data_IF_213091976713
#
_entry.id   IF_213091976713
#
_cell.length_a   1.000
_cell.length_b   1.000
_cell.length_c   1.000
_cell.angle_alpha   90.00
_cell.angle_beta   90.00
_cell.angle_gamma   90.00
#
_symmetry.space_group_name_H-M   'P 1'
#
loop_
_entity.id
_entity.type
_entity.pdbx_description
1 polymer ?
#
# COMPACT_ATOMS: atom_id res chain seq x y z
N UNK A 1 5.48 4.97 9.78
CA UNK A 1 3.98 4.34 10.31
C UNK A 1 3.23 4.82 10.72
N UNK A 2 1.81 5.21 9.56
CA UNK A 2 0.57 5.64 10.62
C UNK A 2 -0.22 4.40 10.32
N UNK A 3 -0.83 4.16 11.86
CA UNK A 3 -1.42 2.66 11.54
C UNK A 3 -3.13 2.75 12.11
N UNK A 4 -4.00 3.24 11.04
CA UNK A 4 -5.66 3.30 11.78
C UNK A 4 -6.02 3.90 12.90
N UNK A 5 -5.68 4.97 12.77
CA UNK A 5 -6.10 6.27 13.97
C UNK A 5 -6.44 7.44 13.78
N UNK A 6 -5.62 7.81 12.17
CA UNK A 6 -5.51 9.15 11.58
C UNK A 6 -7.05 9.32 11.57
N UNK A 7 -7.79 10.42 12.72
CA UNK A 7 -8.88 11.34 11.98
C UNK A 7 -8.85 12.10 10.48
N UNK A 8 -9.30 11.58 8.89
CA UNK A 8 -9.41 12.18 7.50
C UNK A 8 -9.33 11.01 6.77
N UNK A 9 -8.85 9.49 6.69
CA UNK A 9 -8.67 9.23 5.62
C UNK A 9 -10.18 8.13 5.22
N UNK A 10 -10.04 8.12 3.93
CA UNK A 10 -11.54 7.84 2.86
C UNK A 10 -11.82 6.37 3.42
N UNK A 11 -13.15 7.22 3.73
CA UNK A 11 -13.79 5.92 4.09
C UNK A 11 -14.11 4.70 3.00
N UNK A 12 -14.03 3.01 3.25
CA UNK A 12 -14.24 2.37 2.76
C UNK A 12 -13.96 0.64 3.41
N UNK A 13 -14.61 -0.24 2.78
CA UNK A 13 -14.46 -1.51 3.61
C UNK A 13 -13.65 -1.77 3.49
N UNK A 14 -11.94 -1.60 2.56
CA UNK A 14 -10.55 -2.26 3.03
C UNK A 14 -10.19 -0.61 3.15
N UNK A 15 -10.02 0.02 4.31
CA UNK A 15 -9.57 0.93 4.75
C UNK A 15 -8.89 1.35 6.00
N UNK A 16 -7.70 2.21 6.45
CA UNK A 16 -7.16 2.04 7.48
C UNK A 16 -7.87 2.28 8.87
N UNK A 17 -9.42 3.08 8.79
CA UNK A 17 -10.48 2.84 9.64
C UNK A 17 -11.22 1.37 9.97
N UNK A 18 -10.79 0.48 9.25
CA UNK A 18 -11.09 -1.31 9.41
C UNK A 18 -9.69 -1.04 9.54
N UNK A 19 -8.70 -1.26 9.92
CA UNK A 19 -7.97 -1.96 9.82
C UNK A 19 -7.17 -2.57 8.77
N UNK A 20 -7.70 -2.34 7.71
CA UNK A 20 -6.75 -3.00 6.35
C UNK A 20 -6.15 -2.48 5.68
N UNK A 21 -5.92 -1.48 6.10
CA UNK A 21 -4.32 -0.26 5.40
C UNK A 21 -3.36 0.12 6.23
N UNK A 22 -2.48 -0.10 6.14
CA UNK A 22 -0.87 0.38 6.84
C UNK A 22 0.30 1.06 5.83
N UNK A 23 0.68 2.40 6.11
CA UNK A 23 1.22 3.14 5.82
C UNK A 23 2.66 3.43 6.10
N UNK A 24 3.57 3.24 5.00
CA UNK A 24 4.79 2.62 5.47
C UNK A 24 5.74 4.07 4.45
N UNK A 25 6.87 4.32 5.42
CA UNK A 25 7.38 5.42 4.47
C UNK A 25 8.30 5.18 3.48
N UNK A 26 8.34 5.86 2.34
CA UNK A 26 9.00 5.37 1.13
C UNK A 26 10.34 4.89 0.83
N UNK A 27 11.27 4.79 2.15
CA UNK A 27 12.41 4.59 2.43
C UNK A 27 13.09 3.95 1.32
N UNK A 28 14.61 4.24 0.97
CA UNK A 28 15.00 3.54 -0.15
C UNK A 28 14.98 1.92 0.23
N UNK A 29 14.94 1.45 0.89
CA UNK A 29 15.59 0.17 1.66
C UNK A 29 13.82 -0.10 1.23
N UNK A 30 12.82 -0.07 1.92
CA UNK A 30 11.45 -0.78 1.61
C UNK A 30 11.15 -0.52 0.01
N UNK A 31 11.36 0.53 -0.73
CA UNK A 31 10.84 0.72 -2.04
C UNK A 31 11.82 -0.29 -2.97
N UNK A 32 13.53 -0.44 -3.01
CA UNK A 32 14.15 -1.57 -3.45
C UNK A 32 13.33 -2.68 -2.88
N UNK A 33 13.60 -3.29 -1.91
CA UNK A 33 13.03 -4.02 -1.50
C UNK A 33 11.79 -4.70 -2.16
N UNK A 34 9.95 -4.11 -2.25
CA UNK A 34 9.40 -4.06 -2.89
C UNK A 34 9.22 -4.27 -4.57
N UNK A 35 10.14 -3.24 -4.95
CA UNK A 35 9.96 -3.07 -6.34
C UNK A 35 11.12 -4.62 -6.94
N UNK A 36 12.23 -4.99 -6.22
CA UNK A 36 12.86 -5.86 -6.91
C UNK A 36 12.07 -7.47 -6.25
N UNK A 37 11.39 -7.94 -5.40
CA UNK A 37 11.19 -9.06 -4.74
C UNK A 37 9.27 -8.62 -5.36
N UNK A 38 8.61 -8.06 -5.64
CA UNK A 38 7.08 -7.95 -5.81
C UNK A 38 7.17 -8.15 -7.17
N UNK A 39 5.80 -8.25 -7.63
CA UNK A 39 5.49 -8.28 -9.00
C UNK A 39 4.57 -6.46 -9.21
N UNK A 40 5.34 -6.02 -10.28
CA UNK A 40 4.23 -4.88 -10.62
C UNK A 40 2.60 -5.07 -10.99
N UNK A 41 1.60 -4.93 -10.79
CA UNK A 41 0.38 -5.58 -10.85
C UNK A 41 -0.10 -4.55 -11.61
N UNK A 42 -0.10 -3.11 -11.73
CA UNK A 42 -0.49 -1.92 -12.34
C UNK A 42 -0.19 -0.77 -11.73
N UNK A 43 -1.47 -0.13 -11.73
CA UNK A 43 -1.65 1.55 -11.45
C UNK A 43 -2.93 1.66 -10.97
N UNK A 44 -3.29 2.24 -9.73
CA UNK A 44 -4.94 2.25 -9.15
C UNK A 44 -5.58 3.36 -9.80
N UNK A 45 -6.32 3.40 -10.08
CA UNK A 45 -7.59 3.86 -10.60
C UNK A 45 -8.01 5.20 -8.79
N UNK A 46 -7.65 6.41 -9.89
CA UNK A 46 -8.09 7.75 -8.50
C UNK A 46 -7.11 8.06 -8.40
N UNK A 47 -5.19 8.09 -7.91
CA UNK A 47 -4.16 8.71 -7.34
C UNK A 47 -3.38 7.89 -8.54
N UNK A 48 -3.04 7.23 -9.03
CA UNK A 48 -2.11 7.10 -9.94
C UNK A 48 -0.67 6.41 -9.44
N UNK A 49 -1.80 5.49 -8.21
CA UNK A 49 -0.31 4.85 -7.82
C UNK A 49 0.32 3.82 -8.17
N UNK A 50 1.14 3.35 -8.37
CA UNK A 50 2.09 2.68 -8.83
C UNK A 50 1.96 1.29 -7.79
N UNK A 51 1.00 -0.01 -8.32
CA UNK A 51 1.28 -1.40 -7.69
C UNK A 51 1.66 -2.09 -7.69
N UNK A 52 2.29 -2.63 -7.14
CA UNK A 52 2.72 -3.99 -6.70
C UNK A 52 2.04 -5.32 -5.64
N UNK A 53 2.30 -6.50 -6.09
CA UNK A 53 1.20 -7.61 -5.24
C UNK A 53 2.66 -8.71 -4.88
N UNK A 54 2.56 -9.79 -3.68
CA UNK A 54 3.62 -10.35 -3.26
C UNK A 54 2.72 -11.77 -4.25
N UNK A 55 3.43 -12.87 -4.94
CA UNK A 55 3.06 -13.85 -5.68
C UNK A 55 2.83 -14.68 -4.34
N UNK A 56 3.82 -14.37 -3.25
CA UNK A 56 3.41 -15.81 -2.39
C UNK A 56 2.01 -15.17 -1.36
N UNK A 57 2.22 -14.05 -1.23
CA UNK A 57 0.88 -13.81 -0.14
C UNK A 57 -0.52 -13.15 -0.87
N UNK A 58 -1.36 -13.65 -1.45
CA UNK A 58 -2.55 -13.60 -1.87
C UNK A 58 -3.45 -12.57 -0.97
N UNK A 59 -3.94 -11.07 -1.65
CA UNK A 59 -4.36 -10.51 -0.91
C UNK A 59 -3.86 -9.25 -0.41
N UNK A 60 -2.45 -9.15 -0.23
CA UNK A 60 -1.54 -8.18 0.24
C UNK A 60 -0.89 -7.52 -1.63
N UNK A 61 -1.61 -6.01 -1.36
CA UNK A 61 -1.87 -5.08 -2.47
C UNK A 61 -0.63 -3.76 -1.85
N UNK A 62 0.29 -3.43 -2.54
CA UNK A 62 1.27 -2.46 -2.21
C UNK A 62 0.99 -1.60 -2.97
N UNK A 63 0.99 -0.07 -2.70
CA UNK A 63 0.51 1.12 -3.57
C UNK A 63 1.81 2.29 -3.39
N UNK A 64 2.70 2.26 -4.40
CA UNK A 64 3.27 3.83 -3.87
C UNK A 64 2.83 4.97 -4.46
N UNK A 65 2.66 5.53 -3.47
CA UNK A 65 1.77 7.01 -3.81
C UNK A 65 2.75 8.36 -3.88
N UNK A 66 4.08 8.17 -3.96
CA UNK A 66 5.08 8.71 -4.38
C UNK A 66 5.60 9.94 -2.93
N UNK A 67 5.24 9.39 -1.79
CA UNK A 67 5.45 9.80 -0.17
C UNK A 67 5.65 8.92 0.38
N UNK A 68 4.75 8.03 0.36
CA UNK A 68 4.29 6.47 1.28
C UNK A 68 3.65 5.55 0.41
N UNK A 69 4.10 4.61 1.27
CA UNK A 69 3.67 3.30 0.64
C UNK A 69 2.22 2.96 1.33
N UNK A 70 1.10 2.79 0.69
CA UNK A 70 0.15 2.33 1.20
C UNK A 70 -0.43 0.84 0.66
N UNK A 71 0.00 -0.42 1.85
CA UNK A 71 -0.46 -1.73 1.88
C UNK A 71 -1.34 -1.78 2.39
N UNK A 72 -2.81 -2.92 1.59
CA UNK A 72 -3.74 -3.23 2.00
C UNK A 72 -3.64 -4.53 1.92
N UNK A 73 -3.93 -4.99 3.14
CA UNK A 73 -4.36 -6.61 3.25
C UNK A 73 -5.29 -7.27 3.52
N UNK A 74 -6.10 -7.83 2.17
CA UNK A 74 -7.83 -8.24 2.15
C UNK A 74 -7.86 -10.02 2.41
#
# INVERSE_FOLDING_TARGET
>A
MTGGTESGHAGGTYSHGSGYKIDLDDTSGLTNHIKSNYTRSGTRSGDGAILYTDPSRPGVEYALEGDHWDITVR
#
